data_IF_246459026725
#
_entry.id   IF_246459026725
#
_cell.length_a   1.000
_cell.length_b   1.000
_cell.length_c   1.000
_cell.angle_alpha   90.00
_cell.angle_beta   90.00
_cell.angle_gamma   90.00
#
_symmetry.space_group_name_H-M   'P 1'
#
loop_
_entity.id
_entity.type
_entity.pdbx_description
1 polymer ?
#
# COMPACT_ATOMS: atom_id res chain seq x y z
N UNK A 1 -15.26 1.16 14.31
CA UNK A 1 -14.88 -0.13 14.27
C UNK A 1 -15.10 -0.84 13.37
N UNK A 2 -13.95 -1.31 12.81
CA UNK A 2 -13.71 -2.07 11.91
C UNK A 2 -14.57 -3.24 11.70
N UNK A 3 -15.30 -3.65 10.70
CA UNK A 3 -16.51 -4.68 11.27
C UNK A 3 -15.67 -6.06 10.33
N UNK A 4 -15.09 -5.87 9.06
CA UNK A 4 -14.77 -7.02 8.25
C UNK A 4 -13.25 -6.36 7.60
N UNK A 5 -12.49 -7.24 8.18
CA UNK A 5 -11.41 -7.44 7.21
C UNK A 5 -10.98 -8.61 6.62
N UNK A 6 -11.36 -8.38 4.92
CA UNK A 6 -11.34 -9.47 3.97
C UNK A 6 -10.18 -9.59 2.84
N UNK A 7 -9.94 -11.02 2.70
CA UNK A 7 -8.79 -10.86 1.40
C UNK A 7 -9.73 -10.53 0.19
N UNK A 8 -9.20 -9.42 -1.11
CA UNK A 8 -9.68 -9.30 -2.23
C UNK A 8 -9.88 -10.88 -2.90
N UNK A 9 -8.79 -11.20 -3.03
CA UNK A 9 -8.49 -12.99 -3.51
C UNK A 9 -9.58 -13.95 -3.36
N UNK A 10 -10.66 -14.08 -4.05
CA UNK A 10 -11.33 -15.31 -3.83
C UNK A 10 -12.37 -14.85 -3.66
N UNK A 11 -12.80 -13.94 -3.22
CA UNK A 11 -14.08 -13.23 -2.85
C UNK A 11 -15.37 -12.88 -3.85
N UNK A 12 -15.94 -12.71 -4.01
CA UNK A 12 -17.27 -12.57 -4.60
C UNK A 12 -18.44 -11.85 -3.87
N UNK A 13 -19.06 -11.54 -2.49
CA UNK A 13 -19.63 -10.96 -2.18
C UNK A 13 -18.69 -10.03 -0.98
N UNK A 14 -18.88 -8.44 -1.25
CA UNK A 14 -18.09 -7.48 0.19
C UNK A 14 -19.01 -7.14 0.88
N UNK A 15 -19.07 -6.65 2.47
CA UNK A 15 -20.47 -5.87 2.83
C UNK A 15 -20.04 -4.51 2.16
N UNK A 16 -21.49 -4.33 2.36
CA UNK A 16 -21.40 -2.30 2.18
C UNK A 16 -21.15 -1.53 3.01
N UNK A 17 -20.61 -0.91 2.85
CA UNK A 17 -20.08 0.36 3.57
C UNK A 17 -20.33 1.84 3.41
N UNK A 18 -19.94 2.14 3.83
CA UNK A 18 -19.63 3.86 3.44
C UNK A 18 -18.38 4.16 3.28
N UNK A 19 -17.36 3.71 4.05
CA UNK A 19 -16.15 3.99 3.95
C UNK A 19 -15.17 2.89 3.85
N UNK A 20 -14.22 2.62 2.71
CA UNK A 20 -13.49 1.76 2.34
C UNK A 20 -11.80 1.77 2.65
N UNK A 21 -11.33 1.15 3.45
CA UNK A 21 -10.61 0.80 3.70
C UNK A 21 -9.62 0.01 2.84
N UNK A 22 -8.77 0.47 1.70
CA UNK A 22 -8.29 -0.78 0.65
C UNK A 22 -6.76 -1.07 0.67
N UNK A 23 -6.28 -2.33 1.05
CA UNK A 23 -5.32 -2.57 1.93
C UNK A 23 -4.21 -3.28 0.33
N UNK A 24 -3.40 -3.34 -0.04
CA UNK A 24 -2.09 -3.48 -1.04
C UNK A 24 -0.93 -3.68 -0.63
N UNK A 25 -0.46 -4.53 -1.31
CA UNK A 25 1.29 -5.05 -1.40
C UNK A 25 1.74 -4.24 -2.66
N UNK A 26 2.68 -3.79 -2.62
CA UNK A 26 3.37 -2.70 -4.03
C UNK A 26 3.64 -4.09 -5.28
N UNK A 27 2.75 -3.58 -6.14
CA UNK A 27 3.55 -4.94 -7.15
C UNK A 27 4.27 -3.89 -8.43
N UNK A 28 5.31 -3.72 -9.01
CA UNK A 28 5.76 -3.00 -10.09
C UNK A 28 5.96 -1.19 -9.62
N UNK A 29 5.31 -1.04 -8.41
CA UNK A 29 5.07 0.43 -8.07
C UNK A 29 3.91 1.21 -8.41
N UNK A 30 2.89 -0.06 -8.48
CA UNK A 30 0.97 -0.09 -7.99
C UNK A 30 0.90 -1.13 -6.70
N UNK A 31 -0.48 -1.52 -7.45
CA UNK A 31 -1.55 -2.77 -6.69
C UNK A 31 -1.28 -3.76 -7.93
N UNK A 32 -2.05 -4.84 -7.33
CA UNK A 32 -1.91 -6.08 -7.88
C UNK A 32 -3.17 -5.42 -8.64
N UNK A 33 -3.56 -6.28 -9.99
CA UNK A 33 -4.53 -6.54 -10.99
C UNK A 33 -5.24 -6.39 -10.38
N UNK A 34 -6.35 -7.50 -9.02
CA UNK A 34 -7.44 -7.55 -8.44
C UNK A 34 -7.70 -6.31 -7.49
N UNK A 35 -6.93 -5.73 -7.38
CA UNK A 35 -6.76 -4.58 -6.45
C UNK A 35 -7.31 -3.42 -6.93
N UNK A 36 -6.78 -3.23 -8.29
CA UNK A 36 -7.25 -2.35 -9.29
C UNK A 36 -8.26 -1.94 -9.68
N UNK A 37 -9.08 -3.71 -10.33
CA UNK A 37 -10.10 -3.53 -10.96
C UNK A 37 -11.08 -3.74 -9.38
N UNK A 38 -10.72 -3.77 -8.74
CA UNK A 38 -11.78 -3.89 -7.48
C UNK A 38 -12.11 -2.22 -7.27
N UNK A 39 -10.83 -1.61 -7.53
CA UNK A 39 -11.27 -0.17 -7.38
C UNK A 39 -12.47 0.72 -8.25
N UNK A 40 -11.49 -0.18 -9.77
CA UNK A 40 -12.40 0.50 -10.47
C UNK A 40 -14.28 0.37 -10.47
N UNK A 41 -14.50 -0.59 -10.04
CA UNK A 41 -16.06 -1.11 -9.28
C UNK A 41 -16.44 -0.13 -8.80
N UNK A 42 -15.84 0.49 -8.39
CA UNK A 42 -16.25 1.13 -7.01
C UNK A 42 -17.03 2.89 -6.97
N UNK A 43 -18.59 3.14 -6.65
CA UNK A 43 -19.08 4.39 -7.36
C UNK A 43 -19.47 4.69 -5.77
N UNK A 44 -19.78 6.27 -6.09
CA UNK A 44 -19.92 7.07 -5.00
C UNK A 44 -19.77 6.20 -3.62
N UNK A 45 -18.45 5.64 -3.19
CA UNK A 45 -17.60 5.69 -1.80
C UNK A 45 -16.77 6.46 -1.33
N UNK A 46 -16.35 6.71 -0.34
CA UNK A 46 -15.28 7.19 0.59
C UNK A 46 -13.87 5.92 0.66
N UNK A 47 -12.96 6.17 -0.04
CA UNK A 47 -11.59 5.42 -0.52
C UNK A 47 -10.55 5.93 0.70
N UNK A 48 -9.81 5.04 1.49
CA UNK A 48 -8.75 5.37 1.60
C UNK A 48 -7.69 4.13 1.45
N UNK A 49 -6.24 4.47 1.54
CA UNK A 49 -5.51 3.27 0.68
C UNK A 49 -5.10 2.89 2.05
N UNK A 50 -4.06 1.89 1.92
CA UNK A 50 -3.03 1.64 3.11
C UNK A 50 -2.31 0.40 2.46
N UNK A 51 -0.81 -0.01 2.66
CA UNK A 51 -0.06 -0.62 1.50
C UNK A 51 1.07 -0.94 2.39
N UNK A 52 1.73 -1.55 2.04
CA UNK A 52 3.38 -1.84 2.19
C UNK A 52 4.42 -1.41 0.76
N UNK A 53 5.14 -1.31 0.86
CA UNK A 53 6.44 -1.87 -0.30
C UNK A 53 7.55 -1.90 0.56
N UNK A 54 8.29 -2.99 -0.60
CA UNK A 54 9.85 -3.23 -0.20
C UNK A 54 10.85 -2.02 0.02
N UNK A 55 10.74 -1.29 -0.57
CA UNK A 55 11.70 -0.02 -0.39
C UNK A 55 11.31 0.86 0.45
N UNK A 56 12.44 1.04 1.69
CA UNK A 56 12.16 2.29 2.64
C UNK A 56 12.37 3.49 2.57
N UNK A 57 11.87 4.01 3.17
CA UNK A 57 12.19 5.53 3.64
C UNK A 57 12.40 6.61 2.31
N UNK A 58 11.44 6.17 1.15
CA UNK A 58 11.51 7.03 0.22
C UNK A 58 9.93 7.35 -0.52
N UNK A 59 9.96 8.17 0.28
CA UNK A 59 8.67 9.39 0.59
C UNK A 59 8.20 10.03 -0.77
N UNK A 60 8.84 9.83 -2.08
CA UNK A 60 8.49 10.22 -3.20
C UNK A 60 8.22 9.16 -3.99
N UNK A 61 8.92 7.62 -3.94
CA UNK A 61 8.53 6.80 -4.38
C UNK A 61 7.17 5.83 -3.93
N UNK A 62 7.05 6.51 -2.41
CA UNK A 62 5.58 6.35 -1.93
C UNK A 62 4.25 6.91 -2.41
N UNK A 63 4.19 8.19 -2.55
CA UNK A 63 3.56 8.98 -3.48
C UNK A 63 3.49 8.76 -5.06
N UNK A 64 4.48 8.01 -5.56
CA UNK A 64 4.26 8.10 -7.01
C UNK A 64 3.29 6.48 -7.44
N UNK A 65 3.65 5.64 -6.01
CA UNK A 65 2.83 4.39 -5.51
C UNK A 65 1.35 5.03 -5.82
N UNK A 66 1.26 6.00 -4.66
CA UNK A 66 -0.05 6.41 -4.52
C UNK A 66 -1.19 6.84 -6.06
N UNK A 67 -0.12 7.51 -6.22
CA UNK A 67 -0.53 8.75 -7.85
C UNK A 67 -0.87 7.50 -8.65
N UNK A 68 -0.30 6.34 -9.03
CA UNK A 68 -0.23 4.92 -9.72
C UNK A 68 -1.88 4.14 -9.78
N UNK A 69 -2.01 4.18 -8.82
CA UNK A 69 -3.20 3.54 -7.97
C UNK A 69 -4.90 4.43 -7.62
N UNK A 70 -4.32 5.28 -7.54
CA UNK A 70 -5.68 6.62 -7.83
C UNK A 70 -6.07 7.10 -9.21
N UNK A 71 -5.35 6.57 -10.23
CA UNK A 71 -5.76 6.47 -11.52
C UNK A 71 -6.77 5.87 -11.84
N UNK A 72 -7.36 4.77 -10.58
CA UNK A 72 -8.51 3.42 -10.93
C UNK A 72 -9.31 3.85 -10.03
N UNK A 73 -9.20 5.06 -9.50
CA UNK A 73 -10.51 5.27 -8.10
C UNK A 73 -11.52 6.32 -9.20
N UNK A 74 -12.49 6.23 -9.55
CA UNK A 74 -13.39 6.71 -10.75
C UNK A 74 -13.62 7.93 -9.94
N UNK A 75 -14.11 9.46 -10.51
CA UNK A 75 -14.22 10.75 -10.04
C UNK A 75 -15.62 10.80 -8.91
N UNK A 76 -16.37 10.14 -9.21
CA UNK A 76 -18.00 10.48 -8.35
C UNK A 76 -17.15 9.55 -7.00
N UNK A 77 -16.17 8.76 -6.64
CA UNK A 77 -15.55 8.52 -5.27
C UNK A 77 -14.68 9.77 -4.40
N UNK A 78 -15.09 10.11 -3.37
CA UNK A 78 -14.29 10.61 -2.76
C UNK A 78 -12.81 10.14 -2.11
N UNK A 79 -11.58 10.41 -2.29
CA UNK A 79 -10.54 10.04 -1.85
C UNK A 79 -10.00 10.27 -0.75
N UNK A 80 -9.97 9.39 0.20
CA UNK A 80 -9.47 9.91 1.79
C UNK A 80 -7.71 10.33 1.90
N UNK A 81 -7.27 9.49 1.05
CA UNK A 81 -5.70 9.11 1.05
C UNK A 81 -5.04 7.81 1.51
N UNK A 82 -3.78 7.76 1.19
CA UNK A 82 -2.96 6.84 1.65
C UNK A 82 -1.98 6.76 2.57
N UNK A 83 -1.78 5.54 3.41
CA UNK A 83 -0.93 5.33 4.03
C UNK A 83 0.10 4.33 3.78
N UNK A 84 1.54 4.24 3.07
CA UNK A 84 1.92 3.81 3.25
C UNK A 84 3.59 3.16 3.96
N UNK A 85 4.22 2.11 3.92
CA UNK A 85 4.84 1.75 4.82
C UNK A 85 5.98 0.47 4.30
N UNK A 86 7.33 0.30 4.76
CA UNK A 86 7.86 -0.72 4.48
C UNK A 86 7.24 -1.95 4.62
N UNK A 87 7.05 -2.83 3.76
CA UNK A 87 7.08 -4.23 4.39
C UNK A 87 7.80 -5.43 3.72
N UNK A 88 7.88 -6.65 4.40
CA UNK A 88 8.89 -7.86 3.92
C UNK A 88 8.19 -7.80 2.17
N UNK A 89 9.45 -8.14 1.43
CA UNK A 89 9.52 -9.17 0.19
C UNK A 89 9.57 -10.25 0.21
N UNK A 90 9.50 -10.94 -0.52
CA UNK A 90 9.21 -12.67 -1.05
C UNK A 90 10.98 -12.65 -1.38
N UNK A 91 11.41 -13.82 -0.52
CA UNK A 91 13.09 -14.53 -0.81
C UNK A 91 13.73 -14.26 -2.24
N UNK A 92 12.48 -14.86 -2.63
CA UNK A 92 12.88 -14.71 -4.29
C UNK A 92 13.51 -13.54 -5.08
N UNK A 93 12.61 -12.51 -4.66
CA UNK A 93 13.72 -11.08 -4.78
C UNK A 93 15.05 -10.88 -4.40
N UNK A 94 15.59 -11.66 -3.08
CA UNK A 94 16.83 -11.78 -2.58
C UNK A 94 17.59 -12.85 -3.61
N UNK A 95 17.11 -13.33 -3.83
CA UNK A 95 17.70 -14.62 -4.93
C UNK A 95 18.35 -14.00 -5.88
N UNK A 96 16.89 -12.75 -6.53
CA UNK A 96 17.05 -12.35 -7.84
C UNK A 96 18.26 -11.42 -7.78
N UNK A 97 18.12 -10.64 -6.73
CA UNK A 97 19.14 -9.27 -6.75
C UNK A 97 20.61 -10.78 -6.63
N UNK A 98 20.76 -11.61 -5.71
CA UNK A 98 21.88 -11.97 -6.35
C UNK A 98 22.71 -12.47 -7.29
N UNK A 99 21.73 -13.52 -7.72
CA UNK A 99 21.76 -13.84 -9.07
C UNK A 99 22.16 -12.67 -10.23
N UNK A 100 22.17 -11.20 -10.22
CA UNK A 100 22.06 -10.05 -11.28
C UNK A 100 23.74 -9.55 -10.63
N UNK A 101 24.17 -9.79 -9.78
CA UNK A 101 25.45 -8.86 -9.17
C UNK A 101 26.57 -9.75 -10.08
N UNK A 102 27.00 -8.71 -10.30
CA UNK A 102 28.80 -8.40 -11.25
C UNK A 102 29.33 -7.55 -10.55
N UNK A 103 30.85 -7.17 -11.16
CA UNK A 103 31.74 -6.46 -10.37
C UNK A 103 31.29 -5.28 -11.29
N UNK A 104 30.69 -4.76 -11.85
CA UNK A 104 29.89 -3.36 -12.24
C UNK A 104 28.66 -3.35 -11.49
N UNK A 105 28.03 -3.96 -10.88
CA UNK A 105 27.11 -3.65 -10.37
C UNK A 105 26.83 -3.72 -8.71
N UNK A 106 27.98 -4.43 -8.23
CA UNK A 106 28.22 -4.70 -7.01
C UNK A 106 27.73 -4.13 -6.30
N UNK A 107 27.79 -2.63 -5.98
CA UNK A 107 27.49 -1.73 -4.98
C UNK A 107 26.15 -1.28 -5.02
N UNK A 108 25.59 -1.08 -6.13
CA UNK A 108 24.44 -0.59 -6.56
C UNK A 108 23.56 -2.58 -5.66
N UNK A 109 24.28 -3.62 -6.46
CA UNK A 109 23.13 -4.47 -5.33
C UNK A 109 23.09 -5.05 -4.49
N UNK A 110 24.79 -4.51 -3.88
CA UNK A 110 24.44 -4.89 -2.22
C UNK A 110 23.66 -3.42 -1.45
N UNK A 111 23.60 -2.55 -2.01
CA UNK A 111 22.76 -1.60 -1.15
C UNK A 111 21.00 -2.14 -1.42
N UNK A 112 20.98 -2.46 -2.41
CA UNK A 112 19.22 -3.42 -2.49
C UNK A 112 19.08 -4.35 -1.51
N UNK A 113 20.23 -5.03 -1.15
CA UNK A 113 20.20 -6.69 -0.30
C UNK A 113 20.04 -5.34 0.82
N UNK A 114 20.41 -4.56 1.70
CA UNK A 114 20.41 -4.26 2.70
C UNK A 114 18.95 -3.37 2.68
N UNK A 115 18.83 -3.27 1.71
CA UNK A 115 17.14 -2.57 1.76
C UNK A 115 16.25 -3.58 2.03
N UNK A 116 16.58 -4.78 1.07
CA UNK A 116 16.09 -6.13 1.85
C UNK A 116 15.83 -6.88 3.06
N UNK A 117 17.29 -6.96 3.76
CA UNK A 117 17.54 -7.21 4.92
C UNK A 117 16.64 -6.12 5.94
N UNK A 118 15.93 -5.18 5.67
CA UNK A 118 15.97 -3.73 5.89
C UNK A 118 14.37 -4.26 6.31
N UNK A 119 13.89 -4.52 4.79
CA UNK A 119 12.46 -4.61 4.77
C UNK A 119 11.78 -5.52 5.77
N UNK A 120 12.69 -7.01 5.85
CA UNK A 120 12.04 -7.88 6.62
C UNK A 120 12.09 -7.65 8.09
N UNK A 121 12.21 -6.18 8.69
CA UNK A 121 11.84 -5.97 9.57
C UNK A 121 10.42 -5.06 9.58
N UNK A 122 10.12 -5.07 8.69
CA UNK A 122 8.86 -4.01 8.63
C UNK A 122 7.97 -4.93 7.93
N UNK A 123 6.16 -4.43 8.33
CA UNK A 123 6.16 -3.40 9.07
C UNK A 123 6.42 -3.66 11.04
N UNK A 124 7.17 -2.72 11.49
CA UNK A 124 7.29 -2.75 12.95
C UNK A 124 6.48 -1.63 13.86
N UNK A 125 6.31 -1.74 14.93
CA UNK A 125 5.77 -1.07 15.85
C UNK A 125 5.51 0.25 15.50
N UNK A 126 6.11 0.83 15.31
CA UNK A 126 6.40 2.55 14.19
C UNK A 126 5.55 2.67 13.35
N UNK A 127 5.65 1.66 12.61
CA UNK A 127 4.69 1.34 11.11
C UNK A 127 3.45 1.15 11.72
N UNK A 128 3.09 0.42 12.48
CA UNK A 128 1.64 -0.02 12.94
C UNK A 128 1.15 1.22 13.35
N UNK A 129 1.90 2.39 14.63
CA UNK A 129 1.29 3.32 15.02
C UNK A 129 0.89 4.45 14.13
N UNK A 130 2.19 4.72 13.10
CA UNK A 130 1.42 5.50 11.79
C UNK A 130 -0.08 5.08 10.89
N UNK A 131 -0.20 3.83 10.86
CA UNK A 131 -1.37 3.19 10.46
C UNK A 131 -2.54 3.50 10.98
N UNK A 132 -2.27 3.58 12.38
CA UNK A 132 -3.37 3.97 13.63
C UNK A 132 -3.67 5.33 13.68
N UNK A 133 -2.44 5.97 13.20
CA UNK A 133 -3.12 7.79 13.30
C UNK A 133 -3.59 8.21 12.56
N UNK A 134 -3.36 7.39 11.00
CA UNK A 134 -4.15 7.51 9.43
C UNK A 134 -4.97 6.77 9.44
N UNK A 135 -5.45 6.23 10.09
CA UNK A 135 -7.27 5.78 10.29
C UNK A 135 -7.89 7.18 11.17
N UNK A 136 -7.30 7.33 12.59
CA UNK A 136 -7.51 8.69 13.21
C UNK A 136 -8.00 9.81 12.63
N UNK A 137 -7.13 10.32 11.76
CA UNK A 137 -6.45 11.22 10.69
C UNK A 137 -8.37 11.04 9.88
N UNK A 138 -7.91 10.30 9.07
CA UNK A 138 -9.51 9.81 8.43
C UNK A 138 -10.83 10.39 8.90
N UNK A 139 -11.42 9.21 10.08
CA UNK A 139 -12.47 9.62 10.71
C UNK A 139 -12.48 11.34 11.17
N UNK A 140 -11.54 11.79 11.55
CA UNK A 140 -11.60 13.39 12.33
C UNK A 140 -12.27 14.49 11.06
N UNK A 141 -11.38 14.14 9.78
CA UNK A 141 -11.41 14.75 8.79
C UNK A 141 -13.05 14.96 8.22
N UNK A 142 -13.52 13.41 8.16
CA UNK A 142 -14.97 13.13 8.08
C UNK A 142 -15.97 13.89 8.14
N UNK A 143 -15.44 13.72 10.16
CA UNK A 143 -16.55 14.08 10.92
C UNK A 143 -16.46 16.17 10.74
N UNK A 144 -15.71 16.51 10.73
CA UNK A 144 -15.08 18.04 10.43
C UNK A 144 -16.24 18.06 8.79
N UNK A 145 -16.30 18.11 7.77
CA UNK A 145 -17.18 18.07 6.57
C UNK A 145 -18.60 17.69 7.24
N UNK A 146 -19.09 17.46 8.12
CA UNK A 146 -20.12 16.37 8.78
C UNK A 146 -20.89 18.03 9.16
N UNK A 147 -19.74 18.94 9.94
CA UNK A 147 -20.34 20.09 10.60
C UNK A 147 -20.31 21.40 9.96
#
# INVERSE_FOLDING_TARGET
>A
QCKDIAPLEGQTDYEMGDIYFIGFWTDRGSASVEVLDYLSSLQGKKIALFGTCGMGNDVEYYKKIEENIRVFIEDDNEYLGAYICQGKMPISVREKYLSMKTKKNEKMINAMLRNFDMAMLHPDTKDLEGAKAFVKKVFEDIRKEEL
#
